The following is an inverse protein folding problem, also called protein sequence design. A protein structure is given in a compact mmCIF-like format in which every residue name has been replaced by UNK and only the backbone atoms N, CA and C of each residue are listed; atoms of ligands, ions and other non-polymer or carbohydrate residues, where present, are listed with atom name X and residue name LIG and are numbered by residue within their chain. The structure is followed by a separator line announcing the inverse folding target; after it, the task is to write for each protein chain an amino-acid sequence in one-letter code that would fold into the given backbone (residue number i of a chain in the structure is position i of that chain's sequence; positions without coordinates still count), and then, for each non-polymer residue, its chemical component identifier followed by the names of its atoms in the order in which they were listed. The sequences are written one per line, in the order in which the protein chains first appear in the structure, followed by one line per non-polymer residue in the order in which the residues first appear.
data_IF_986791880428
#
_entry.id   IF_986791880428
#
_cell.length_a   1.000
_cell.length_b   1.000
_cell.length_c   1.000
_cell.angle_alpha   90.00
_cell.angle_beta   90.00
_cell.angle_gamma   90.00
#
_symmetry.space_group_name_H-M   'P 1'
#
loop_
_entity.id
_entity.type
_entity.pdbx_description
1 polymer ?
#
# COMPACT_ATOMS: atom_id res chain seq x y z
N UNK A 1 4.71 -11.76 2.63
CA UNK A 1 4.60 -12.79 2.19
C UNK A 1 5.95 -13.38 2.35
N UNK A 2 6.66 -13.98 3.11
CA UNK A 2 8.21 -14.04 3.14
C UNK A 2 8.32 -15.90 2.84
N UNK A 3 7.17 -16.14 3.63
CA UNK A 3 7.01 -17.99 3.17
C UNK A 3 6.62 -18.47 1.41
N UNK A 4 7.09 -19.33 0.27
CA UNK A 4 5.93 -19.80 -0.35
C UNK A 4 4.74 -20.05 -0.37
N UNK A 5 4.03 -19.30 0.27
CA UNK A 5 2.56 -19.81 0.62
C UNK A 5 2.00 -18.97 -0.32
N UNK A 6 0.67 -19.12 -0.69
CA UNK A 6 -0.15 -18.38 -1.59
C UNK A 6 -1.11 -18.02 -0.11
N UNK A 7 -1.36 -16.78 -0.19
CA UNK A 7 -1.77 -15.72 0.66
C UNK A 7 -3.68 -16.05 0.28
N UNK A 8 -4.28 -16.12 1.65
CA UNK A 8 -6.39 -15.97 1.78
C UNK A 8 -6.55 -14.88 2.42
N UNK A 9 -6.87 -13.69 1.93
CA UNK A 9 -7.12 -12.42 2.14
C UNK A 9 -7.96 -11.86 2.67
N UNK A 10 -8.82 -11.55 3.64
CA UNK A 10 -9.95 -11.57 3.86
C UNK A 10 -9.77 -9.62 3.92
N UNK A 11 -10.46 -8.66 3.16
CA UNK A 11 -10.32 -7.34 2.87
C UNK A 11 -11.19 -6.68 3.62
N UNK A 12 -11.50 -7.12 5.16
CA UNK A 12 -12.45 -5.95 5.85
C UNK A 12 -11.68 -4.58 6.03
N UNK A 13 -10.68 -4.69 6.12
CA UNK A 13 -9.57 -3.38 6.62
C UNK A 13 -9.16 -2.58 5.85
N UNK A 14 -9.09 -1.43 5.68
CA UNK A 14 -8.25 -0.34 4.56
C UNK A 14 -6.53 -0.59 5.28
N UNK A 15 -6.19 -1.10 4.45
CA UNK A 15 -4.50 -0.87 5.09
C UNK A 15 -3.69 -0.11 4.12
N UNK A 16 -2.52 0.76 4.74
CA UNK A 16 -1.76 1.31 3.74
C UNK A 16 -1.01 0.90 2.48
N UNK A 17 -0.95 -0.35 2.44
CA UNK A 17 -0.95 -1.07 1.22
C UNK A 17 -1.75 -1.78 0.29
N UNK A 18 -3.46 -1.01 0.64
CA UNK A 18 -4.32 -2.08 -0.32
C UNK A 18 -3.77 -1.20 -1.52
N UNK A 19 -3.70 -0.68 -2.19
CA UNK A 19 -3.53 0.10 -3.49
C UNK A 19 -2.94 -0.99 -4.32
N UNK A 20 -1.15 -1.45 -3.24
CA UNK A 20 -0.58 -2.39 -3.65
C UNK A 20 -0.34 -3.64 -4.20
N UNK A 21 -1.33 -4.36 -3.88
CA UNK A 21 -1.66 -5.62 -3.79
C UNK A 21 -3.18 -5.87 -4.76
N UNK A 22 -3.12 -6.64 -5.58
CA UNK A 22 -4.06 -6.72 -6.49
C UNK A 22 -4.81 -8.16 -6.32
N UNK A 23 -5.62 -8.72 -6.06
CA UNK A 23 -6.83 -9.87 -5.64
C UNK A 23 -6.85 -10.69 -7.62
N UNK A 24 -6.25 -12.24 -7.50
CA UNK A 24 -6.32 -13.07 -8.23
C UNK A 24 -4.67 -12.87 -8.69
N UNK A 25 -3.64 -12.07 -8.43
CA UNK A 25 -2.25 -11.86 -8.79
C UNK A 25 -1.42 -11.92 -7.96
N UNK A 26 -1.87 -11.20 -6.92
CA UNK A 26 -0.57 -11.52 -5.76
C UNK A 26 -1.33 -12.13 -4.37
N UNK A 27 -2.74 -12.48 -3.94
CA UNK A 27 -3.69 -13.28 -3.30
C UNK A 27 -4.89 -13.47 -3.77
N UNK A 28 -5.32 -14.38 -3.11
CA UNK A 28 -7.00 -15.00 -3.19
C UNK A 28 -7.53 -14.13 -2.26
N UNK A 29 -8.65 -13.33 -2.96
CA UNK A 29 -10.08 -12.12 -2.21
C UNK A 29 -10.66 -14.31 -1.39
N UNK A 30 -10.75 -13.76 0.31
CA UNK A 30 -12.37 -13.91 0.71
C UNK A 30 -13.09 -12.87 0.94
N UNK A 31 -14.55 -13.35 1.02
CA UNK A 31 -15.61 -12.43 1.33
C UNK A 31 -15.75 -12.20 3.02
N UNK A 32 -16.44 -11.79 4.07
CA UNK A 32 -16.18 -11.57 4.95
C UNK A 32 -16.44 -12.86 6.05
N UNK A 33 -17.63 -13.14 5.48
CA UNK A 33 -18.57 -14.83 5.77
C UNK A 33 -17.15 -15.72 5.44
N UNK A 34 -16.72 -16.12 4.60
CA UNK A 34 -15.57 -16.53 4.29
C UNK A 34 -16.29 -18.43 4.22
N UNK A 35 -17.44 -18.40 3.50
CA UNK A 35 -18.51 -19.69 2.86
C UNK A 35 -17.43 -20.35 1.78
N UNK A 36 -16.41 -19.69 1.21
CA UNK A 36 -16.42 -19.87 -0.08
C UNK A 36 -14.64 -20.61 0.14
N UNK A 37 -14.46 -20.63 1.68
CA UNK A 37 -12.51 -21.33 1.98
C UNK A 37 -12.59 -22.28 1.36
N UNK A 38 -13.63 -23.42 1.91
CA UNK A 38 -13.27 -24.84 1.63
C UNK A 38 -13.14 -25.05 0.03
N UNK A 39 -14.17 -24.09 -0.97
CA UNK A 39 -14.24 -24.96 -2.16
C UNK A 39 -12.95 -24.36 -2.65
N UNK A 40 -12.88 -23.41 -2.12
CA UNK A 40 -11.41 -22.15 -2.35
C UNK A 40 -9.76 -23.28 -2.47
N UNK A 41 -9.96 -23.83 -1.09
CA UNK A 41 -8.89 -24.79 -0.97
C UNK A 41 -8.72 -25.56 -1.88
N UNK A 42 -10.04 -26.40 -1.99
CA UNK A 42 -10.29 -27.97 -2.77
C UNK A 42 -9.57 -27.39 -4.43
N UNK A 43 -10.41 -26.54 -4.76
CA UNK A 43 -9.75 -26.22 -6.17
C UNK A 43 -8.66 -25.45 -6.13
N UNK A 44 -7.52 -24.70 -5.30
CA UNK A 44 -6.19 -24.52 -5.19
C UNK A 44 -5.31 -25.72 -4.99
N UNK A 45 -5.76 -26.78 -4.66
CA UNK A 45 -4.82 -27.83 -4.48
C UNK A 45 -5.02 -29.37 -5.24
N UNK A 46 -6.60 -29.29 -6.22
CA UNK A 46 -6.76 -29.70 -7.18
C UNK A 46 -6.10 -29.16 -8.48
N UNK A 47 -7.32 -28.59 -9.93
CA UNK A 47 -6.86 -27.93 -10.54
C UNK A 47 -6.23 -26.84 -11.12
N UNK A 48 -6.59 -25.78 -9.56
CA UNK A 48 -6.07 -24.47 -9.53
C UNK A 48 -4.34 -24.73 -9.32
N UNK A 49 -4.10 -25.54 -9.03
CA UNK A 49 -2.86 -25.78 -8.26
C UNK A 49 -1.51 -25.03 -8.92
N UNK A 50 -1.37 -25.07 -10.24
CA UNK A 50 -0.11 -24.69 -10.86
C UNK A 50 -0.16 -23.05 -10.77
N UNK A 51 -1.47 -22.68 -10.96
CA UNK A 51 -2.23 -21.11 -11.04
C UNK A 51 -2.11 -20.61 -9.32
N UNK A 52 -2.05 -21.46 -8.77
CA UNK A 52 -1.84 -21.05 -6.76
C UNK A 52 -0.23 -21.00 -6.94
N UNK A 53 0.44 -22.03 -7.20
CA UNK A 53 1.79 -21.72 -7.36
C UNK A 53 2.30 -20.72 -7.76
N UNK A 54 2.02 -20.16 -8.91
CA UNK A 54 2.00 -19.19 -9.63
C UNK A 54 2.07 -17.53 -8.91
N UNK A 55 0.79 -17.62 -8.21
CA UNK A 55 0.10 -16.58 -7.85
C UNK A 55 1.11 -16.19 -6.46
N UNK A 56 1.63 -17.61 -5.76
CA UNK A 56 2.30 -17.41 -4.34
C UNK A 56 3.98 -16.92 -4.62
N UNK A 57 4.22 -17.39 -5.87
CA UNK A 57 5.28 -16.62 -6.00
C UNK A 57 5.38 -15.42 -6.74
N UNK A 58 4.71 -15.08 -7.50
CA UNK A 58 4.28 -13.16 -7.64
C UNK A 58 3.68 -12.75 -6.56
N UNK A 59 3.31 -13.38 -5.33
CA UNK A 59 3.14 -12.30 -4.22
C UNK A 59 3.86 -12.19 -3.31
N UNK A 60 4.86 -13.25 -3.52
CA UNK A 60 6.38 -12.70 -2.53
C UNK A 60 6.93 -12.08 -3.47
N UNK A 61 7.31 -12.66 -4.75
CA UNK A 61 8.18 -11.24 -5.19
C UNK A 61 7.50 -9.97 -5.48
N UNK A 62 6.50 -9.46 -5.70
CA UNK A 62 6.01 -8.51 -5.56
C UNK A 62 5.91 -7.47 -4.17
N UNK A 63 5.45 -8.21 -3.23
CA UNK A 63 5.59 -8.00 -1.66
C UNK A 63 6.92 -7.16 -1.02
N UNK A 64 8.16 -8.37 -1.55
CA UNK A 64 9.84 -7.69 -1.57
C UNK A 64 9.70 -6.30 -2.10
N UNK A 65 9.22 -5.83 -3.17
CA UNK A 65 9.24 -4.91 -3.79
C UNK A 65 8.14 -3.54 -3.44
N UNK A 66 7.34 -3.68 -3.08
CA UNK A 66 6.14 -3.21 -2.95
C UNK A 66 5.53 -2.79 -1.50
N UNK A 67 6.32 -3.56 -0.55
CA UNK A 67 5.75 -3.68 0.86
C UNK A 67 6.72 -3.61 2.02
N UNK A 68 7.90 -2.95 1.17
CA UNK A 68 9.53 -2.12 2.03
C UNK A 68 9.06 -1.65 3.29
N UNK A 69 9.88 -1.99 4.25
CA UNK A 69 9.62 -0.68 5.33
C UNK A 69 9.95 0.42 4.86
N UNK A 70 10.59 1.62 3.82
CA UNK A 70 11.27 2.85 3.65
C UNK A 70 9.61 3.32 2.76
N UNK A 71 8.82 2.14 2.50
CA UNK A 71 7.93 2.92 1.40
C UNK A 71 6.41 2.99 2.58
N UNK A 72 6.45 2.42 3.76
CA UNK A 72 5.16 2.36 4.79
C UNK A 72 6.32 3.95 5.59
N UNK A 73 7.01 3.78 5.74
CA UNK A 73 7.67 4.86 7.14
C UNK A 73 7.33 6.27 6.01
N UNK A 74 7.49 6.48 4.49
CA UNK A 74 7.16 7.23 3.71
C UNK A 74 5.95 7.61 3.74
N UNK A 75 4.87 6.62 3.98
CA UNK A 75 3.86 6.75 3.88
C UNK A 75 2.86 7.29 4.99
N UNK A 76 3.59 6.61 6.21
CA UNK A 76 3.42 7.14 7.36
C UNK A 76 3.76 8.75 7.96
N UNK A 77 4.88 9.00 7.66
CA UNK A 77 5.32 10.03 7.34
C UNK A 77 4.39 11.20 6.87
N UNK A 78 4.00 10.86 5.41
CA UNK A 78 3.15 11.65 4.81
C UNK A 78 2.03 11.61 5.49
N UNK A 79 1.44 10.66 6.36
CA UNK A 79 -0.17 10.55 6.58
C UNK A 79 0.08 11.35 8.41
N UNK A 80 0.97 11.71 8.74
CA UNK A 80 1.28 12.19 10.15
C UNK A 80 1.16 14.08 9.44
N UNK A 81 1.72 14.37 8.20
CA UNK A 81 2.02 15.98 7.78
C UNK A 81 0.76 16.33 7.47
N UNK A 82 -0.18 15.23 6.72
CA UNK A 82 -1.49 15.54 6.38
C UNK A 82 -2.23 16.07 7.22
N UNK A 83 -2.35 15.27 8.44
CA UNK A 83 -3.09 15.26 9.73
C UNK A 83 -2.84 16.80 10.26
N UNK A 84 -1.79 17.26 10.67
CA UNK A 84 -1.02 18.30 11.33
C UNK A 84 -1.56 19.29 10.38
N UNK A 85 -1.82 18.89 9.38
CA UNK A 85 -2.26 20.48 8.31
C UNK A 85 -3.55 20.36 8.31
N UNK A 86 -3.85 19.46 8.06
CA UNK A 86 -5.56 19.20 8.70
C UNK A 86 -6.58 20.14 9.90
N UNK A 87 -5.29 19.60 11.11
CA UNK A 87 -5.59 20.25 12.23
C UNK A 87 -5.33 21.35 12.69
N UNK A 88 -4.16 22.14 12.07
CA UNK A 88 -3.52 23.30 12.37
C UNK A 88 -4.78 24.75 11.89
N UNK A 89 -5.17 25.37 12.76
CA UNK A 89 -5.78 26.71 12.94
C UNK A 89 -5.34 27.32 11.40
N UNK A 90 -4.74 27.61 11.67
CA UNK A 90 -3.89 28.66 10.63
C UNK A 90 -3.78 27.66 8.87
N UNK A 91 -4.44 26.59 8.86
CA UNK A 91 -4.29 25.65 7.68
C UNK A 91 -4.44 26.42 6.30
N UNK A 92 -4.90 27.71 6.04
CA UNK A 92 -5.17 28.41 4.91
C UNK A 92 -4.07 28.82 4.46
N UNK A 93 -3.04 29.51 5.58
CA UNK A 93 -1.73 29.82 5.08
C UNK A 93 -0.93 28.91 5.22
N UNK A 94 -0.46 27.96 5.47
CA UNK A 94 0.09 26.89 5.47
C UNK A 94 0.43 25.85 3.78
N UNK A 95 1.31 26.47 3.19
CA UNK A 95 1.58 26.44 2.00
C UNK A 95 3.21 26.93 1.81
N UNK A 96 3.59 26.25 0.43
CA UNK A 96 4.75 26.54 0.46
C UNK A 96 4.69 27.50 -1.39
N UNK A 97 4.94 28.75 -0.71
CA UNK A 97 4.66 29.78 -1.71
C UNK A 97 5.94 29.69 -2.83
N UNK A 98 6.29 29.42 -4.09
CA UNK A 98 6.90 29.93 -5.11
C UNK A 98 7.82 31.58 -4.81
N UNK A 99 6.42 32.50 -4.35
CA UNK A 99 7.14 33.66 -4.19
C UNK A 99 8.09 34.38 -3.37
N UNK A 100 7.31 33.43 -2.19
CA UNK A 100 7.94 34.27 -0.82
C UNK A 100 9.81 33.46 -1.23
N UNK A 101 9.62 32.04 -2.03
CA UNK A 101 11.32 31.68 -2.10
C UNK A 101 12.27 32.88 -2.94
N UNK A 102 11.76 33.43 -3.84
CA UNK A 102 12.18 34.51 -4.90
C UNK A 102 12.79 35.77 -4.47
N UNK A 103 11.82 35.66 -3.35
CA UNK A 103 12.27 37.43 -2.61
C UNK A 103 13.32 36.87 -1.87
N UNK A 104 14.00 35.96 -1.26
CA UNK A 104 15.63 35.79 -0.82
C UNK A 104 16.29 36.51 -1.61
N UNK A 105 16.54 36.32 -2.61
CA UNK A 105 17.70 36.69 -4.09
C UNK A 105 17.80 37.95 -4.51
N UNK A 106 17.44 39.26 -4.12
CA UNK A 106 17.21 40.50 -4.36
C UNK A 106 18.50 40.82 -4.32
N UNK A 107 19.40 41.72 -5.52
CA UNK A 107 20.62 41.58 -6.00
C UNK A 107 21.50 42.74 -4.85
N UNK A 108 22.48 42.16 -4.36
CA UNK A 108 23.90 42.84 -3.21
C UNK A 108 24.05 44.22 -4.53
N UNK A 109 23.25 45.70 -3.68
CA UNK A 109 23.57 46.72 -3.93
C UNK A 109 25.32 47.20 -3.92
N UNK A 110 25.70 47.79 -4.88
CA UNK A 110 27.19 48.74 -4.30
C UNK A 110 26.72 49.98 -3.84
#
# INVERSE_FOLDING_TARGET
MRSRSLALKQTLFREWHLDRLRPWVHYVPLSQEADELVEAVRFLDGDGRAEAERMAAQGRDWAARALRREDMEAWFFRLLLEYARVVDDRRASLGFDMDAAETEHGPEQQ
#
